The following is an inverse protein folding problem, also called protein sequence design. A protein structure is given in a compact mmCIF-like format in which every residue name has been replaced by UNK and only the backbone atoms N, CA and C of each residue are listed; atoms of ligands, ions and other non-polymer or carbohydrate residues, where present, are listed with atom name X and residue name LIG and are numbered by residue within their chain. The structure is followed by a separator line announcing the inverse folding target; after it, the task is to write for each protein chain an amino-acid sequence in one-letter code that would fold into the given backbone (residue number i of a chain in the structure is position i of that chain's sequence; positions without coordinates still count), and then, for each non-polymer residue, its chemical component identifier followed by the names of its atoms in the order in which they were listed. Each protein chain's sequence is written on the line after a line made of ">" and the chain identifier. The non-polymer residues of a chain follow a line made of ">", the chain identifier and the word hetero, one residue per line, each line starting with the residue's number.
data_IF_715893826805
#
_entry.id   IF_715893826805
#
_cell.length_a   1.000
_cell.length_b   1.000
_cell.length_c   1.000
_cell.angle_alpha   90.00
_cell.angle_beta   90.00
_cell.angle_gamma   90.00
#
_symmetry.space_group_name_H-M   'P 1'
#
loop_
_entity.id
_entity.type
_entity.pdbx_description
1 polymer ?
#
# COMPACT_ATOMS: atom_id res chain seq x y z
N UNK A 1 -4.70 29.46 37.03
CA UNK A 1 -3.52 30.26 35.35
C UNK A 1 -4.51 29.61 34.42
N UNK A 2 -5.10 30.34 33.34
CA UNK A 2 -5.89 30.93 32.92
C UNK A 2 -5.89 30.23 31.12
N UNK A 3 -6.71 28.97 30.56
CA UNK A 3 -7.00 28.57 29.60
C UNK A 3 -6.96 29.64 28.26
N UNK A 4 -6.25 29.52 27.68
CA UNK A 4 -6.22 30.70 26.22
C UNK A 4 -6.94 30.25 25.35
N UNK A 5 -8.16 29.91 25.48
CA UNK A 5 -9.41 29.29 24.25
C UNK A 5 -8.61 30.13 22.73
N UNK A 6 -8.24 29.53 22.18
CA UNK A 6 -8.11 29.65 20.60
C UNK A 6 -8.84 30.53 20.17
N UNK A 7 -9.04 31.96 19.49
CA UNK A 7 -10.10 32.61 18.90
C UNK A 7 -10.43 32.11 17.79
N UNK A 8 -11.28 31.45 17.10
CA UNK A 8 -11.73 30.99 15.88
C UNK A 8 -11.22 32.28 15.23
N UNK A 9 -10.69 32.50 14.49
CA UNK A 9 -10.61 33.10 13.29
C UNK A 9 -12.01 32.62 11.86
N UNK A 10 -13.30 32.75 12.01
CA UNK A 10 -14.07 32.81 11.52
C UNK A 10 -15.71 32.17 11.78
N UNK A 11 -16.05 33.00 11.33
CA UNK A 11 -17.74 33.16 11.84
C UNK A 11 -18.35 31.12 11.19
N UNK A 12 -18.45 30.42 11.69
CA UNK A 12 -18.36 29.03 11.41
C UNK A 12 -20.31 29.08 10.80
N UNK A 13 -20.88 29.58 11.43
CA UNK A 13 -22.22 29.57 11.07
C UNK A 13 -22.86 30.32 9.68
N UNK A 14 -21.71 31.23 9.60
CA UNK A 14 -21.98 32.01 8.94
C UNK A 14 -21.34 31.21 7.30
N UNK A 15 -20.34 30.26 7.61
CA UNK A 15 -19.54 29.58 6.55
C UNK A 15 -20.83 28.33 6.37
N UNK A 16 -21.30 27.64 7.65
CA UNK A 16 -22.37 26.81 7.25
C UNK A 16 -23.59 26.94 6.41
N UNK A 17 -24.35 28.41 6.67
CA UNK A 17 -25.31 28.88 6.24
C UNK A 17 -25.07 29.04 4.54
N UNK A 18 -23.34 29.63 4.43
CA UNK A 18 -23.62 29.58 3.09
C UNK A 18 -23.31 28.47 2.29
N UNK A 19 -22.22 27.03 2.60
CA UNK A 19 -22.44 25.83 2.55
C UNK A 19 -23.55 25.43 2.21
N UNK A 20 -25.11 25.69 2.54
CA UNK A 20 -25.81 25.47 3.24
C UNK A 20 -26.84 25.99 1.59
N UNK A 21 -26.94 27.11 2.11
CA UNK A 21 -27.20 28.53 0.92
C UNK A 21 -26.52 28.17 -0.63
N UNK A 22 -25.69 27.74 -1.07
CA UNK A 22 -25.34 27.33 -2.35
C UNK A 22 -26.52 26.41 -2.62
N UNK A 23 -27.52 26.76 -3.52
CA UNK A 23 -28.24 26.03 -4.11
C UNK A 23 -27.90 25.02 -5.33
N UNK A 24 -28.29 23.69 -5.37
CA UNK A 24 -28.32 22.82 -5.81
C UNK A 24 -27.09 21.90 -6.02
N UNK A 25 -27.06 20.47 -5.73
CA UNK A 25 -25.68 19.52 -6.40
C UNK A 25 -24.66 20.50 -7.24
N UNK A 26 -23.68 21.00 -7.11
CA UNK A 26 -22.69 20.78 -8.51
C UNK A 26 -23.16 20.14 -8.83
N UNK A 27 -23.91 20.06 -10.41
CA UNK A 27 -24.46 19.20 -10.94
C UNK A 27 -22.96 18.82 -12.08
N UNK A 28 -22.25 17.42 -11.08
CA UNK A 28 -21.27 16.90 -12.27
C UNK A 28 -21.57 17.15 -13.96
N UNK A 29 -21.23 18.13 -14.47
CA UNK A 29 -21.90 17.39 -15.86
C UNK A 29 -21.19 16.79 -15.91
N UNK A 30 -21.30 15.78 -16.62
CA UNK A 30 -20.63 14.24 -17.10
C UNK A 30 -19.41 15.12 -17.92
N UNK A 31 -18.18 14.37 -17.46
CA UNK A 31 -17.34 14.94 -18.26
C UNK A 31 -17.35 14.68 -19.86
N UNK A 32 -17.04 15.69 -20.75
CA UNK A 32 -17.69 15.11 -21.86
C UNK A 32 -16.12 13.94 -22.17
N UNK A 33 -16.35 12.97 -22.44
CA UNK A 33 -15.72 12.14 -22.84
C UNK A 33 -14.49 12.33 -23.45
N UNK A 34 -13.09 12.69 -22.54
CA UNK A 34 -12.11 12.95 -23.59
C UNK A 34 -11.31 11.65 -24.81
N UNK A 35 -11.45 12.84 -25.54
CA UNK A 35 -11.35 11.69 -26.89
C UNK A 35 -10.24 10.56 -26.74
N UNK A 36 -10.69 9.10 -26.44
CA UNK A 36 -9.63 8.28 -25.89
C UNK A 36 -8.53 8.02 -27.11
N UNK A 37 -7.48 9.08 -27.22
CA UNK A 37 -6.37 8.91 -27.70
C UNK A 37 -5.54 7.33 -27.33
N UNK A 38 -5.38 6.71 -28.07
CA UNK A 38 -4.68 5.53 -28.04
C UNK A 38 -3.64 5.78 -27.41
N UNK A 39 -3.00 5.06 -25.87
CA UNK A 39 -1.90 5.38 -25.62
C UNK A 39 -0.53 4.76 -26.09
N UNK A 40 -0.11 5.01 -27.04
CA UNK A 40 1.09 4.09 -27.60
C UNK A 40 2.39 4.73 -27.02
N UNK A 41 2.48 3.78 -26.05
CA UNK A 41 3.51 3.63 -25.32
C UNK A 41 4.35 2.83 -25.92
N UNK A 42 5.94 3.08 -26.30
CA UNK A 42 6.43 1.82 -27.02
C UNK A 42 6.77 0.75 -25.95
N UNK A 43 6.44 -0.61 -26.23
CA UNK A 43 6.95 -1.63 -25.38
C UNK A 43 8.15 -1.52 -25.23
N UNK A 44 8.50 -1.20 -23.91
CA UNK A 44 9.91 -1.79 -23.25
C UNK A 44 10.07 -3.22 -22.65
N UNK A 45 10.65 -4.03 -23.92
CA UNK A 45 10.31 -5.45 -22.96
C UNK A 45 11.31 -5.54 -22.03
N UNK A 46 10.28 -6.23 -20.94
CA UNK A 46 11.37 -6.62 -19.85
C UNK A 46 11.42 -8.13 -19.89
N UNK A 47 12.88 -8.46 -19.79
CA UNK A 47 13.09 -9.78 -20.18
C UNK A 47 12.81 -11.00 -19.60
N UNK A 48 13.17 -10.59 -17.91
CA UNK A 48 12.87 -11.18 -16.98
C UNK A 48 12.09 -10.21 -15.83
N UNK A 49 10.78 -10.59 -15.30
CA UNK A 49 9.77 -9.64 -14.66
C UNK A 49 10.69 -10.22 -13.46
N UNK A 50 10.47 -10.79 -13.00
CA UNK A 50 11.01 -11.49 -11.62
C UNK A 50 12.12 -10.52 -11.16
N UNK A 51 13.09 -10.78 -12.07
CA UNK A 51 14.50 -10.47 -11.66
C UNK A 51 14.63 -8.79 -11.76
N UNK A 52 13.83 -8.14 -12.91
CA UNK A 52 13.50 -6.61 -13.25
C UNK A 52 13.39 -6.13 -11.82
N UNK A 53 11.68 -7.10 -11.91
CA UNK A 53 10.97 -6.44 -10.03
C UNK A 53 11.65 -6.56 -8.34
N UNK A 54 12.71 -7.57 -8.81
CA UNK A 54 13.13 -7.56 -7.56
C UNK A 54 14.60 -6.53 -7.62
N UNK A 55 15.48 -6.56 -8.59
CA UNK A 55 16.09 -5.16 -8.46
C UNK A 55 15.95 -3.52 -7.86
N UNK A 56 14.24 -3.86 -8.67
CA UNK A 56 13.76 -2.32 -8.68
C UNK A 56 13.18 -2.13 -7.74
N UNK A 57 12.66 -2.81 -6.60
CA UNK A 57 12.64 -3.19 -5.36
C UNK A 57 13.51 -2.85 -4.60
N UNK A 58 14.82 -3.25 -4.53
CA UNK A 58 16.22 -3.61 -3.61
C UNK A 58 16.22 -1.79 -4.09
N UNK A 59 16.35 -1.03 -5.43
CA UNK A 59 16.68 -0.46 -5.85
C UNK A 59 15.91 1.29 -5.24
N UNK A 60 14.90 0.95 -4.78
CA UNK A 60 14.57 1.61 -3.74
C UNK A 60 14.58 0.99 -2.22
N UNK A 61 15.11 0.76 -2.13
CA UNK A 61 15.66 0.15 -0.46
C UNK A 61 14.31 -0.62 0.22
N UNK A 62 13.43 -1.72 -0.90
CA UNK A 62 12.60 -2.76 -0.06
C UNK A 62 13.85 -3.85 -0.57
N UNK A 63 13.24 -4.59 0.46
CA UNK A 63 13.67 -6.49 1.01
C UNK A 63 12.93 -7.16 -0.57
N UNK A 64 13.83 -8.20 -0.66
CA UNK A 64 13.32 -9.68 -1.73
C UNK A 64 13.30 -10.30 -0.94
N UNK A 65 12.07 -10.76 -0.84
CA UNK A 65 12.58 -12.77 -0.57
C UNK A 65 11.69 -13.57 -1.45
N UNK A 66 12.38 -14.69 -2.02
CA UNK A 66 11.39 -15.57 -2.98
C UNK A 66 11.21 -16.72 -2.43
N UNK A 67 10.03 -17.17 -2.64
CA UNK A 67 9.88 -18.75 -1.85
C UNK A 67 10.21 -19.49 -2.98
N UNK A 68 10.28 -20.68 -2.39
CA UNK A 68 11.35 -22.16 -2.90
C UNK A 68 11.02 -23.17 -2.06
N UNK A 69 11.95 -24.39 -3.11
CA UNK A 69 11.80 -25.79 -2.12
C UNK A 69 12.54 -25.58 -0.72
N UNK A 70 13.16 -24.36 -0.22
CA UNK A 70 13.50 -24.48 0.52
C UNK A 70 13.76 -23.51 1.58
N UNK A 71 13.21 -22.30 1.14
CA UNK A 71 12.70 -21.07 1.36
C UNK A 71 11.00 -20.79 1.96
N UNK A 72 10.83 -21.31 2.71
CA UNK A 72 9.18 -21.33 3.37
C UNK A 72 8.62 -19.48 3.93
N UNK A 73 7.68 -19.25 3.69
CA UNK A 73 6.94 -17.87 4.06
C UNK A 73 7.25 -17.96 5.48
N UNK A 74 7.37 -19.26 6.28
CA UNK A 74 7.99 -18.95 8.04
C UNK A 74 8.84 -18.36 8.23
N UNK A 75 9.85 -19.20 7.51
CA UNK A 75 10.61 -18.30 7.23
C UNK A 75 11.43 -17.37 7.39
N UNK A 76 10.80 -16.57 5.90
CA UNK A 76 10.44 -15.09 5.46
C UNK A 76 10.28 -14.41 6.54
N UNK A 77 8.95 -15.11 7.40
CA UNK A 77 8.47 -14.18 8.89
C UNK A 77 9.09 -13.92 9.94
N UNK A 78 9.97 -15.24 9.96
CA UNK A 78 11.00 -15.28 11.31
C UNK A 78 12.16 -14.38 11.11
N UNK A 79 12.65 -14.09 9.76
CA UNK A 79 13.72 -13.08 9.40
C UNK A 79 13.28 -11.86 9.30
N UNK A 80 12.16 -11.03 9.02
CA UNK A 80 11.28 -9.76 9.19
C UNK A 80 11.60 -9.73 11.04
N UNK A 81 10.30 -10.67 11.88
CA UNK A 81 10.78 -10.54 13.28
C UNK A 81 11.94 -9.97 13.92
N UNK A 82 12.96 -10.51 13.18
CA UNK A 82 14.32 -10.99 13.87
C UNK A 82 15.01 -9.14 13.47
N UNK A 83 14.67 -8.92 12.61
CA UNK A 83 15.80 -8.03 11.79
C UNK A 83 15.20 -6.29 12.23
N UNK A 84 13.76 -6.42 12.47
CA UNK A 84 13.18 -5.28 12.74
C UNK A 84 12.10 -5.37 14.74
N UNK A 85 12.79 -6.42 15.12
CA UNK A 85 11.97 -6.51 16.66
C UNK A 85 10.57 -6.37 16.64
N UNK A 86 9.76 -7.53 15.66
CA UNK A 86 8.60 -7.26 15.56
C UNK A 86 7.91 -7.98 16.81
N UNK A 87 6.91 -7.16 17.71
CA UNK A 87 6.31 -7.80 18.70
C UNK A 87 4.81 -7.92 18.62
N UNK A 88 4.29 -6.96 17.72
CA UNK A 88 3.03 -7.05 17.24
C UNK A 88 3.02 -6.92 15.90
N UNK A 89 1.39 -7.27 15.45
CA UNK A 89 1.04 -7.74 14.08
C UNK A 89 -0.51 -7.54 13.68
N UNK A 90 -0.65 -6.86 12.50
CA UNK A 90 -1.36 -7.46 12.01
C UNK A 90 -1.89 -7.63 10.43
N UNK A 91 -2.78 -8.15 10.15
CA UNK A 91 -2.36 -8.83 9.14
C UNK A 91 -3.89 -8.53 7.98
N UNK A 92 -4.01 -8.39 6.99
CA UNK A 92 -5.11 -8.10 5.98
C UNK A 92 -6.14 -9.63 5.38
N UNK A 93 -6.73 -9.24 5.24
CA UNK A 93 -7.76 -10.40 4.30
C UNK A 93 -7.24 -11.40 3.42
N UNK A 94 -6.62 -10.66 2.49
CA UNK A 94 -6.20 -11.17 1.30
C UNK A 94 -5.74 -12.84 1.10
N UNK A 95 -6.51 -13.64 0.29
CA UNK A 95 -6.18 -14.69 -0.07
C UNK A 95 -4.37 -15.26 0.17
N UNK A 96 -3.48 -14.09 -0.30
CA UNK A 96 -2.02 -14.48 0.03
C UNK A 96 -1.75 -14.49 1.43
N UNK A 97 -2.20 -13.64 2.20
CA UNK A 97 -2.10 -14.03 3.90
C UNK A 97 -2.68 -15.44 4.22
N UNK A 98 -3.58 -15.71 3.63
CA UNK A 98 -3.74 -16.97 3.93
C UNK A 98 -2.74 -18.19 5.59
N UNK A 99 -2.90 -18.21 6.79
CA UNK A 99 -2.12 -18.99 7.29
C UNK A 99 -0.99 -17.98 7.66
N UNK A 100 -0.84 -16.77 7.53
CA UNK A 100 0.52 -15.67 8.17
C UNK A 100 0.45 -15.42 9.31
N UNK A 101 -0.99 -14.99 9.69
CA UNK A 101 -1.61 -14.96 11.50
C UNK A 101 -1.32 -16.36 12.21
N UNK A 102 -1.45 -17.28 11.58
CA UNK A 102 -0.66 -18.47 12.55
C UNK A 102 0.83 -18.70 12.80
N UNK A 103 1.10 -18.54 11.53
CA UNK A 103 2.88 -18.78 11.27
C UNK A 103 3.25 -16.71 12.59
N UNK A 104 3.04 -16.21 12.49
CA UNK A 104 3.30 -15.15 13.37
C UNK A 104 3.27 -15.06 14.95
N UNK A 105 2.02 -16.13 15.30
CA UNK A 105 1.46 -16.48 16.31
C UNK A 105 2.45 -17.59 17.11
N UNK A 106 3.16 -18.55 15.86
CA UNK A 106 3.89 -19.54 16.13
C UNK A 106 5.46 -18.84 16.73
N UNK A 107 5.41 -17.76 15.92
CA UNK A 107 6.56 -16.77 16.20
C UNK A 107 6.94 -15.95 17.71
N UNK A 108 5.36 -16.45 18.15
CA UNK A 108 5.38 -15.43 19.27
C UNK A 108 4.98 -14.26 19.02
N UNK A 109 4.66 -13.42 18.02
CA UNK A 109 3.70 -12.07 17.36
C UNK A 109 2.62 -12.10 17.59
N UNK A 110 2.16 -11.46 18.86
CA UNK A 110 0.91 -10.87 18.80
C UNK A 110 0.18 -10.41 18.00
N UNK A 111 -0.52 -11.01 17.25
CA UNK A 111 -1.44 -11.00 15.72
C UNK A 111 -2.95 -10.17 16.42
N UNK A 112 -3.20 -8.71 16.08
CA UNK A 112 -4.68 -8.33 16.47
C UNK A 112 -5.14 -7.93 15.10
N UNK A 113 -6.61 -8.03 15.09
CA UNK A 113 -7.45 -7.52 14.28
C UNK A 113 -7.57 -6.55 13.73
N UNK A 114 -7.11 -6.03 12.35
CA UNK A 114 -7.29 -4.61 11.76
C UNK A 114 -8.45 -4.36 11.71
N UNK A 115 -8.93 -3.30 13.21
CA UNK A 115 -9.93 -3.05 13.42
C UNK A 115 -10.12 -1.60 13.58
N UNK A 116 -9.51 -0.64 12.02
CA UNK A 116 -9.54 0.25 11.65
C UNK A 116 -7.82 1.63 11.97
N UNK A 117 -7.80 2.16 11.86
CA UNK A 117 -6.67 3.15 11.78
C UNK A 117 -6.02 3.27 12.78
N UNK A 118 -6.54 3.44 14.26
CA UNK A 118 -5.66 3.58 15.40
C UNK A 118 -5.12 2.17 16.16
N UNK A 119 -6.00 0.96 15.72
CA UNK A 119 -5.37 -0.64 15.89
C UNK A 119 -4.40 -0.51 14.75
N UNK A 120 -4.47 -0.32 13.46
CA UNK A 120 -3.29 -0.87 12.85
C UNK A 120 -1.89 0.21 12.78
N UNK A 121 -2.37 1.33 13.32
CA UNK A 121 -1.00 2.51 13.81
C UNK A 121 -0.25 1.51 15.75
N UNK A 122 -0.90 0.90 15.95
CA UNK A 122 -0.30 0.66 17.05
C UNK A 122 -0.08 -0.83 16.92
N UNK A 123 0.12 -1.13 15.64
CA UNK A 123 1.14 -2.73 15.92
C UNK A 123 2.88 -2.57 15.07
N UNK A 124 3.80 -3.25 15.15
CA UNK A 124 4.79 -3.26 14.54
C UNK A 124 4.89 -3.10 13.21
N UNK A 125 3.95 -4.50 12.74
CA UNK A 125 4.00 -4.84 11.62
C UNK A 125 2.61 -5.22 10.80
N UNK A 126 2.78 -4.94 9.42
CA UNK A 126 1.35 -5.15 8.39
C UNK A 126 1.53 -5.73 7.68
N UNK A 127 0.85 -6.64 7.50
CA UNK A 127 1.14 -8.09 6.42
C UNK A 127 -0.36 -7.72 5.22
N UNK A 128 -0.03 -7.62 3.76
CA UNK A 128 -0.99 -7.91 3.03
C UNK A 128 -0.44 -8.58 1.66
N UNK A 129 -1.40 -8.73 0.91
CA UNK A 129 -1.53 -9.33 -0.38
C UNK A 129 -1.43 -8.08 -1.53
N UNK A 130 -0.79 -8.42 -2.34
CA UNK A 130 -0.41 -7.51 -3.41
C UNK A 130 -1.47 -7.85 -4.46
N UNK A 131 -2.51 -7.28 -5.34
CA UNK A 131 -3.48 -7.31 -6.61
C UNK A 131 -1.78 -7.32 -7.69
N UNK A 132 -1.07 -6.65 -7.48
CA UNK A 132 -0.14 -6.98 -8.50
C UNK A 132 1.38 -6.25 -7.93
N UNK A 133 1.85 -6.73 -8.63
CA UNK A 133 3.76 -5.93 -8.96
C UNK A 133 4.14 -5.54 -10.36
N UNK A 134 4.57 -4.38 -10.31
CA UNK A 134 4.96 -3.39 -11.18
C UNK A 134 6.42 -3.25 -11.42
N UNK A 135 7.35 -4.33 -12.24
CA UNK A 135 8.74 -4.80 -12.51
C UNK A 135 9.40 -3.52 -12.78
N UNK A 136 8.89 -2.95 -13.52
CA UNK A 136 10.03 -1.38 -13.86
C UNK A 136 10.45 -0.37 -12.91
N UNK A 137 9.24 -0.64 -12.04
CA UNK A 137 9.53 0.92 -10.97
C UNK A 137 9.85 -0.12 -9.67
N UNK A 138 9.51 -1.62 -9.23
CA UNK A 138 9.81 -2.04 -8.28
C UNK A 138 8.17 -1.97 -6.97
N UNK A 139 7.05 -1.44 -7.92
CA UNK A 139 6.31 -0.70 -7.35
C UNK A 139 4.81 -1.91 -7.17
N UNK A 140 4.22 -1.84 -5.42
CA UNK A 140 3.54 -2.83 -5.43
C UNK A 140 2.14 -2.02 -5.50
N UNK A 141 0.82 -3.09 -6.25
CA UNK A 141 -0.29 -2.51 -6.26
C UNK A 141 -1.21 -2.94 -4.89
N UNK A 142 -1.32 -2.40 -4.31
CA UNK A 142 -2.47 -2.79 -3.51
C UNK A 142 -4.05 -2.38 -3.25
N UNK A 143 -5.39 -3.00 -3.40
CA UNK A 143 -6.38 -2.54 -3.60
C UNK A 143 -7.09 -2.63 -2.24
N UNK A 144 -7.93 -1.89 -2.44
CA UNK A 144 -9.49 -1.85 -1.29
C UNK A 144 -10.40 -3.10 -1.73
N UNK A 145 -10.64 -3.51 -2.47
CA UNK A 145 -11.38 -4.40 -3.09
C UNK A 145 -10.71 -5.64 -1.98
N UNK A 146 -9.66 -6.00 -1.85
CA UNK A 146 -8.91 -7.19 -0.81
C UNK A 146 -9.05 -6.23 0.26
N UNK A 147 -9.83 -6.97 1.27
CA UNK A 147 -10.37 -6.39 2.45
C UNK A 147 -9.13 -5.92 3.65
N UNK A 148 -9.13 -4.65 4.22
CA UNK A 148 -8.44 -3.78 4.90
C UNK A 148 -6.98 -3.81 4.53
N UNK A 149 -6.88 -3.71 3.82
CA UNK A 149 -5.24 -3.50 3.13
C UNK A 149 -4.58 -2.24 2.91
N UNK A 150 -5.51 -0.82 2.76
CA UNK A 150 -5.40 0.02 3.12
C UNK A 150 -4.44 0.65 4.37
N UNK A 151 -5.24 0.20 5.65
CA UNK A 151 -4.89 1.09 6.96
C UNK A 151 -3.81 0.10 6.95
N UNK A 152 -3.38 -1.38 6.75
CA UNK A 152 -2.30 -2.45 7.42
C UNK A 152 -1.26 -2.27 6.58
N UNK A 153 -1.16 -1.40 5.02
CA UNK A 153 0.06 -1.48 4.37
C UNK A 153 0.90 0.06 4.60
N UNK A 154 0.06 1.11 5.46
CA UNK A 154 0.32 2.34 5.42
C UNK A 154 0.97 2.99 7.08
N UNK A 155 0.32 2.07 8.06
CA UNK A 155 0.17 2.74 8.60
C UNK A 155 1.41 2.22 9.95
N UNK A 156 1.27 0.94 9.94
CA UNK A 156 2.31 0.17 10.87
C UNK A 156 3.72 0.67 10.18
N UNK A 157 4.81 0.69 10.83
CA UNK A 157 6.24 1.24 10.72
C UNK A 157 7.39 0.09 9.83
N UNK A 158 6.31 -1.50 9.65
CA UNK A 158 6.90 -2.38 8.69
C UNK A 158 6.03 -3.06 8.18
N UNK A 159 6.20 -2.83 6.71
CA UNK A 159 4.73 -4.08 5.82
C UNK A 159 5.85 -4.82 5.51
N UNK A 160 4.95 -5.95 5.06
CA UNK A 160 4.76 -7.02 4.05
C UNK A 160 4.02 -7.10 3.45
N UNK A 161 4.63 -7.63 1.87
CA UNK A 161 3.34 -7.52 0.98
C UNK A 161 3.50 -9.04 0.16
N UNK A 162 2.91 -9.93 0.01
CA UNK A 162 2.73 -11.01 -0.32
C UNK A 162 2.15 -10.97 -1.71
N UNK A 163 2.86 -11.09 -2.86
CA UNK A 163 2.75 -10.84 -4.40
C UNK A 163 3.17 -12.10 -4.79
N UNK A 164 1.88 -12.85 -5.93
CA UNK A 164 1.94 -14.11 -6.47
C UNK A 164 2.76 -13.53 -8.16
N UNK A 165 3.88 -14.37 -8.32
CA UNK A 165 5.37 -14.22 -9.53
C UNK A 165 4.23 -14.03 -10.96
N UNK A 166 2.91 -14.92 -11.03
CA UNK A 166 2.03 -14.69 -11.93
C UNK A 166 1.33 -13.56 -12.03
N UNK A 167 1.28 -12.69 -11.22
CA UNK A 167 0.94 -11.10 -11.05
C UNK A 167 1.34 -10.07 -11.09
N UNK A 168 3.29 -10.22 -11.30
CA UNK A 168 4.05 -9.23 -11.97
C UNK A 168 3.78 -8.83 -13.38
N UNK A 169 4.39 -7.60 -13.08
CA UNK A 169 3.27 -6.42 -14.54
C UNK A 169 4.82 -5.94 -15.10
N UNK A 170 5.36 -6.11 -16.49
CA UNK A 170 6.12 -5.31 -16.46
C UNK A 170 6.55 -3.93 -16.11
N UNK A 171 5.22 -3.10 -16.71
CA UNK A 171 5.27 -1.98 -16.34
C UNK A 171 3.75 -1.32 -16.34
N UNK A 172 3.62 -0.20 -15.85
CA UNK A 172 2.08 0.53 -14.94
C UNK A 172 1.13 0.57 -16.34
N UNK A 173 1.36 0.43 -17.45
CA UNK A 173 1.00 0.77 -18.73
C UNK A 173 -0.13 -0.49 -18.59
N UNK A 174 0.64 -1.60 -18.44
CA UNK A 174 -0.08 -2.60 -18.89
C UNK A 174 -1.10 -2.92 -17.17
N UNK A 175 -0.82 -2.40 -16.44
CA UNK A 175 -1.62 -2.46 -15.22
C UNK A 175 -2.63 -1.51 -15.57
N UNK A 176 -2.77 -0.53 -16.20
CA UNK A 176 -3.74 0.03 -16.62
C UNK A 176 -4.93 -0.60 -17.37
N UNK A 177 -3.98 -1.18 -18.60
CA UNK A 177 -4.93 -2.36 -19.63
C UNK A 177 -5.49 -3.41 -18.86
N UNK A 178 -5.24 -3.72 -17.60
CA UNK A 178 -5.81 -5.12 -16.63
C UNK A 178 -7.31 -4.67 -16.08
N UNK A 179 -7.06 -3.28 -15.57
CA UNK A 179 -7.93 -3.09 -15.12
C UNK A 179 -9.65 -2.74 -15.43
N UNK A 180 -10.05 -2.35 -16.88
CA UNK A 180 -11.03 -2.59 -17.25
C UNK A 180 -11.75 -3.74 -17.30
N UNK A 181 -11.07 -4.88 -17.49
CA UNK A 181 -10.98 -6.08 -17.14
C UNK A 181 -11.47 -6.60 -15.94
N UNK A 182 -10.33 -6.68 -14.91
CA UNK A 182 -10.28 -7.07 -13.51
C UNK A 182 -11.71 -6.06 -12.80
N UNK A 183 -12.03 -5.03 -13.20
CA UNK A 183 -12.69 -4.20 -12.67
C UNK A 183 -14.30 -3.52 -13.86
N UNK A 184 -15.08 -4.62 -14.57
CA UNK A 184 -15.77 -4.36 -15.12
C UNK A 184 -17.02 -3.74 -14.72
N UNK A 185 -17.30 -3.28 -13.49
CA UNK A 185 -18.48 -2.82 -12.76
C UNK A 185 -17.80 -1.27 -11.76
N UNK A 186 -16.50 -0.68 -12.94
CA UNK A 186 -15.95 0.39 -12.21
C UNK A 186 -14.61 -0.05 -10.52
N UNK A 187 -13.65 1.03 -10.67
CA UNK A 187 -12.81 1.01 -10.13
C UNK A 187 -13.09 0.46 -8.10
N UNK A 188 -12.11 -0.10 -7.30
CA UNK A 188 -12.57 -0.03 -5.92
C UNK A 188 -12.30 1.48 -5.91
N UNK A 189 -12.68 1.53 -4.37
CA UNK A 189 -12.78 3.03 -3.48
C UNK A 189 -10.99 3.82 -3.59
N UNK A 190 -10.24 2.55 -3.40
CA UNK A 190 -8.85 2.87 -3.85
C UNK A 190 -7.92 1.60 -4.08
N UNK A 191 -6.64 2.49 -4.63
CA UNK A 191 -5.69 1.49 -5.28
C UNK A 191 -4.27 2.21 -4.84
N UNK A 192 -3.46 1.67 -3.94
CA UNK A 192 -2.21 2.47 -3.79
C UNK A 192 -1.16 1.63 -4.69
N UNK A 193 0.07 2.25 -5.04
CA UNK A 193 0.89 1.92 -5.79
C UNK A 193 2.41 2.43 -4.36
N UNK A 194 2.66 1.53 -3.93
CA UNK A 194 3.82 1.27 -3.10
C UNK A 194 4.99 1.14 -3.68
N UNK A 195 5.94 2.14 -3.78
CA UNK A 195 7.55 1.72 -4.51
C UNK A 195 8.49 2.18 -3.21
N UNK A 196 8.97 1.19 -2.57
CA UNK A 196 9.56 1.16 -1.63
C UNK A 196 9.37 1.67 -0.24
N UNK A 197 10.03 1.61 1.21
CA UNK A 197 9.55 2.41 2.07
C UNK A 197 9.16 3.52 1.95
N UNK A 198 8.57 4.72 2.57
CA UNK A 198 8.27 5.79 3.36
C UNK A 198 9.44 6.80 3.42
N UNK A 199 10.16 7.59 2.84
CA UNK A 199 11.21 8.13 2.73
C UNK A 199 10.67 10.11 1.97
N UNK A 200 10.68 10.79 2.92
CA UNK A 200 10.41 12.39 2.84
C UNK A 200 11.46 13.24 3.55
N UNK A 201 11.95 13.86 2.52
CA UNK A 201 13.01 14.91 2.28
C UNK A 201 12.77 16.18 2.43
N UNK A 202 11.56 16.37 3.01
CA UNK A 202 10.86 17.34 2.91
C UNK A 202 11.06 18.92 3.79
N UNK A 203 11.73 18.69 4.44
CA UNK A 203 12.20 20.19 5.43
C UNK A 203 13.85 19.63 5.85
N UNK A 204 14.90 20.39 5.15
CA UNK A 204 16.07 20.10 5.60
C UNK A 204 17.46 19.51 5.18
N UNK A 205 16.40 18.64 3.65
CA UNK A 205 17.93 17.62 2.57
C UNK A 205 18.21 16.46 3.24
N UNK A 206 17.37 16.29 5.24
CA UNK A 206 17.86 14.85 5.94
C UNK A 206 17.10 13.80 5.18
N UNK A 207 17.41 13.29 5.28
CA UNK A 207 16.27 11.80 4.82
C UNK A 207 15.79 11.33 5.71
N UNK A 208 14.25 11.30 6.22
CA UNK A 208 13.80 10.77 7.52
C UNK A 208 13.26 9.77 6.77
N UNK A 209 13.08 8.47 7.02
CA UNK A 209 12.02 7.28 7.00
C UNK A 209 11.31 7.21 7.34
N UNK A 210 9.77 7.25 7.13
CA UNK A 210 8.90 6.62 7.83
C UNK A 210 7.57 7.57 8.50
N UNK A 211 8.21 8.98 7.88
CA UNK A 211 6.89 9.67 8.89
C UNK A 211 5.61 9.97 8.15
N UNK A 212 5.41 9.40 6.98
CA UNK A 212 4.35 9.50 6.81
C UNK A 212 3.94 7.73 6.33
N UNK A 213 4.49 6.79 6.70
CA UNK A 213 4.44 5.04 6.31
C UNK A 213 5.17 4.56 6.43
N UNK A 214 5.10 3.17 6.26
CA UNK A 214 6.23 2.16 6.59
C UNK A 214 7.93 2.85 6.40
N UNK A 215 8.58 2.76 7.53
CA UNK A 215 9.75 2.59 7.21
C UNK A 215 10.59 1.75 6.50
N UNK A 216 10.01 0.62 6.92
CA UNK A 216 11.06 -0.67 6.20
C UNK A 216 9.96 -1.52 5.01
N UNK A 217 9.77 -1.78 3.93
CA UNK A 217 9.19 -2.86 3.15
C UNK A 217 10.11 -3.82 2.51
N UNK A 218 9.51 -5.37 3.41
CA UNK A 218 9.25 -6.30 2.92
C UNK A 218 8.48 -7.02 1.53
N UNK A 219 9.00 -7.41 0.40
CA UNK A 219 8.25 -8.37 -0.04
C UNK A 219 8.61 -9.78 -0.46
N UNK A 220 7.58 -10.37 -0.35
CA UNK A 220 7.18 -11.71 -0.55
C UNK A 220 7.01 -11.82 -1.51
N UNK A 221 7.59 -13.11 -2.95
CA UNK A 221 7.28 -13.44 -4.05
C UNK A 221 6.77 -14.61 -3.90
N UNK A 222 5.78 -15.10 -4.41
CA UNK A 222 4.95 -16.77 -4.25
C UNK A 222 4.59 -17.46 -5.64
#
# INVERSE_FOLDING_TARGET
>A
MASRAGVEHGDRDAFLALARGAGAPHSFRPVVPLPRVPLAIPARPVTDVIERFAESVEAVAGNVRRLDATTSLADVLAEVRAAEGIKTATVSRDPECEGVAASLTALGVEVRAAAGASSAAAVDLGVTGAAYGIALTGSLVVAADRAGSRTVSLLPPVHVAIVRVGRLLATADELFRHLPRRFPNGLPSNMVLITGPSRSADIELQLTLGVHGPRSLWVVLV
#
